data_IF_934164693581
#
_entry.id   IF_934164693581
#
_cell.length_a   1.000
_cell.length_b   1.000
_cell.length_c   1.000
_cell.angle_alpha   90.00
_cell.angle_beta   90.00
_cell.angle_gamma   90.00
#
_symmetry.space_group_name_H-M   'P 1'
#
loop_
_entity.id
_entity.type
_entity.pdbx_description
1 polymer ?
#
# COMPACT_ATOMS: atom_id res chain seq x y z
N UNK A 1 -15.85 61.08 73.21
CA UNK A 1 -15.60 60.93 71.72
C UNK A 1 -14.73 61.07 71.17
N UNK A 2 -14.90 60.18 70.78
CA UNK A 2 -13.86 59.17 69.87
C UNK A 2 -12.03 59.76 69.21
N UNK A 3 -11.45 60.00 68.99
CA UNK A 3 -10.23 60.20 68.22
C UNK A 3 -10.25 59.55 66.87
N UNK A 4 -10.46 60.35 66.17
CA UNK A 4 -9.98 59.86 64.53
C UNK A 4 -8.67 59.70 64.09
N UNK A 5 -8.30 58.55 64.10
CA UNK A 5 -6.78 57.81 63.35
C UNK A 5 -7.14 58.06 62.17
N UNK A 6 -6.22 59.54 61.60
CA UNK A 6 -5.75 59.68 59.89
C UNK A 6 -4.65 57.67 59.77
N UNK A 7 -5.14 57.12 59.27
CA UNK A 7 -4.25 56.01 58.29
C UNK A 7 -3.49 56.51 56.82
N UNK A 8 -2.51 55.87 56.77
CA UNK A 8 -1.63 56.54 55.77
C UNK A 8 -1.98 56.02 54.27
N UNK A 9 -1.65 57.05 53.15
CA UNK A 9 -2.47 56.20 52.10
C UNK A 9 -1.45 55.25 51.51
N UNK A 10 -2.83 54.26 50.89
CA UNK A 10 -2.80 53.39 49.83
C UNK A 10 -1.67 53.46 48.96
N UNK A 11 -0.62 52.80 48.86
CA UNK A 11 0.28 52.83 47.42
C UNK A 11 -0.95 52.09 46.49
N UNK A 12 -0.88 52.39 45.23
CA UNK A 12 -2.02 52.16 44.43
C UNK A 12 -0.54 51.51 43.80
N UNK A 13 -0.88 49.68 43.85
CA UNK A 13 -0.68 48.80 43.36
C UNK A 13 -0.42 48.80 41.64
N UNK A 14 0.97 48.96 41.15
CA UNK A 14 1.35 48.97 39.79
C UNK A 14 0.69 47.48 39.28
N UNK A 15 0.03 47.58 38.23
CA UNK A 15 -0.85 46.35 37.63
C UNK A 15 0.44 46.04 36.87
N UNK A 16 0.64 44.53 37.26
CA UNK A 16 1.91 43.45 36.73
C UNK A 16 2.16 43.23 35.37
N UNK A 17 3.44 43.91 34.43
CA UNK A 17 3.18 43.80 33.68
C UNK A 17 3.10 42.48 32.66
N UNK A 18 2.30 42.40 31.65
CA UNK A 18 2.12 41.21 31.28
C UNK A 18 3.50 40.01 30.84
N UNK A 19 3.52 39.21 31.29
CA UNK A 19 4.77 38.16 31.32
C UNK A 19 4.85 37.75 29.61
N UNK A 20 5.28 38.15 29.17
CA UNK A 20 6.20 37.47 27.81
C UNK A 20 6.57 35.84 28.32
N UNK A 21 5.48 34.86 27.72
CA UNK A 21 5.71 33.70 27.85
C UNK A 21 6.22 33.11 26.50
N UNK A 22 7.77 33.28 26.32
CA UNK A 22 8.28 32.55 25.08
C UNK A 22 8.11 31.66 24.77
N UNK A 23 6.65 31.15 24.48
CA UNK A 23 6.75 29.55 23.62
C UNK A 23 7.76 29.00 22.79
N UNK A 24 8.72 28.26 23.35
CA UNK A 24 9.76 28.00 22.20
C UNK A 24 8.77 26.58 21.38
N UNK A 25 8.66 26.70 20.57
CA UNK A 25 8.33 26.16 18.96
C UNK A 25 9.25 24.58 19.11
N UNK A 26 10.26 24.16 19.74
CA UNK A 26 10.96 22.94 20.00
C UNK A 26 10.21 21.77 20.37
N UNK A 27 9.32 21.74 21.25
CA UNK A 27 9.22 20.26 22.14
C UNK A 27 7.48 19.89 20.67
N UNK A 28 7.30 20.63 19.99
CA UNK A 28 5.76 20.69 19.17
C UNK A 28 6.51 20.18 18.05
N UNK A 29 8.08 20.48 17.64
CA UNK A 29 8.76 20.32 16.40
C UNK A 29 9.11 18.68 16.64
N UNK A 30 9.90 18.85 17.96
CA UNK A 30 10.08 17.19 18.34
C UNK A 30 8.69 16.40 18.24
N UNK A 31 7.45 16.45 18.84
CA UNK A 31 6.79 15.45 18.78
C UNK A 31 6.17 15.41 17.70
N UNK A 32 6.31 15.97 16.45
CA UNK A 32 5.78 16.22 15.19
C UNK A 32 7.02 15.21 14.56
N UNK A 33 8.61 15.54 14.47
CA UNK A 33 9.16 14.64 13.88
C UNK A 33 9.41 13.13 14.54
N UNK A 34 9.08 13.07 16.06
CA UNK A 34 8.90 11.60 16.54
C UNK A 34 7.72 10.55 15.89
N UNK A 35 6.48 11.48 16.12
CA UNK A 35 5.25 10.90 15.21
C UNK A 35 5.56 10.44 13.81
N UNK A 36 6.42 11.35 12.98
CA UNK A 36 6.59 11.20 11.84
C UNK A 36 7.55 9.75 11.47
N UNK A 37 8.50 9.54 12.54
CA UNK A 37 9.48 8.33 12.39
C UNK A 37 8.94 7.01 13.05
N UNK A 38 7.91 7.11 13.87
CA UNK A 38 7.54 6.13 14.74
C UNK A 38 6.16 5.57 14.44
N UNK A 39 5.30 6.11 13.38
CA UNK A 39 4.34 5.73 12.90
C UNK A 39 4.65 4.83 11.57
N UNK A 40 5.04 5.20 10.59
CA UNK A 40 5.41 4.28 9.73
C UNK A 40 6.10 2.99 9.90
N UNK A 41 7.12 2.94 11.13
CA UNK A 41 7.76 1.86 11.57
C UNK A 41 6.72 0.82 12.43
N UNK A 42 5.59 1.07 12.73
CA UNK A 42 4.42 -0.02 13.61
C UNK A 42 3.19 0.07 12.60
N UNK A 43 3.61 0.16 11.33
CA UNK A 43 2.39 0.33 10.01
C UNK A 43 2.38 -1.19 8.97
N UNK A 44 1.67 -1.26 8.37
CA UNK A 44 1.76 -1.93 7.09
C UNK A 44 3.54 -2.16 6.40
N UNK A 45 4.39 -0.90 6.33
CA UNK A 45 5.97 -1.30 6.06
C UNK A 45 6.35 -2.33 6.65
N UNK A 46 6.14 -2.75 7.42
CA UNK A 46 7.35 -4.06 8.68
C UNK A 46 6.52 -4.84 8.14
N UNK A 47 5.33 -5.35 7.63
CA UNK A 47 5.18 -6.09 6.23
C UNK A 47 4.90 -6.85 5.34
N UNK A 48 5.56 -5.50 4.41
CA UNK A 48 6.52 -5.44 3.18
C UNK A 48 7.09 -6.39 3.12
N UNK A 49 7.45 -6.81 1.57
CA UNK A 49 8.61 -7.43 0.92
C UNK A 49 9.78 -6.72 0.98
N UNK A 50 10.03 -5.19 1.12
CA UNK A 50 10.73 -4.26 1.58
C UNK A 50 10.82 -3.76 2.48
N UNK A 51 10.72 -4.20 3.81
CA UNK A 51 10.49 -3.28 4.91
C UNK A 51 10.62 -1.52 5.30
N UNK A 52 12.60 -1.53 5.02
CA UNK A 52 13.35 -0.42 4.86
C UNK A 52 12.24 0.81 3.69
N UNK A 53 12.20 0.45 2.69
CA UNK A 53 11.83 1.22 1.44
C UNK A 53 10.71 1.48 2.02
N UNK A 54 9.48 0.73 2.36
CA UNK A 54 8.20 1.00 2.59
C UNK A 54 8.50 2.13 3.51
N UNK A 55 8.75 1.72 5.09
CA UNK A 55 9.26 2.97 5.69
C UNK A 55 9.41 3.96 5.29
N UNK A 56 10.55 4.68 4.43
CA UNK A 56 11.02 5.62 4.00
C UNK A 56 10.29 6.44 3.39
N UNK A 57 9.15 5.45 2.10
CA UNK A 57 8.58 6.03 1.37
C UNK A 57 7.00 6.52 2.38
N UNK A 58 6.70 6.22 3.42
CA UNK A 58 6.02 6.48 4.17
C UNK A 58 6.23 7.61 4.98
N UNK A 59 7.27 7.28 5.43
CA UNK A 59 7.63 8.69 6.03
C UNK A 59 8.03 10.00 5.37
N UNK A 60 8.47 9.71 4.40
CA UNK A 60 9.08 11.16 2.93
C UNK A 60 7.05 11.13 2.81
N UNK A 61 6.54 10.38 2.46
CA UNK A 61 4.85 10.98 2.16
C UNK A 61 4.38 12.01 3.05
N UNK A 62 4.53 11.58 4.34
CA UNK A 62 3.67 11.84 5.61
C UNK A 62 4.64 12.96 5.86
N UNK A 63 5.56 13.16 5.78
CA UNK A 63 6.49 14.58 5.63
C UNK A 63 5.98 15.85 5.07
N UNK A 64 6.11 14.87 3.84
CA UNK A 64 5.40 16.02 2.84
C UNK A 64 4.22 16.30 2.52
N UNK A 65 3.38 15.43 3.38
CA UNK A 65 1.72 15.83 3.58
C UNK A 65 1.78 16.71 5.03
N UNK A 66 2.63 16.93 6.29
CA UNK A 66 2.84 17.47 6.80
C UNK A 66 3.45 19.30 6.36
N UNK A 67 4.12 19.21 5.85
CA UNK A 67 4.53 20.44 5.41
C UNK A 67 3.81 20.93 4.64
N UNK A 68 3.01 20.30 3.58
CA UNK A 68 1.87 21.17 2.61
C UNK A 68 0.58 21.66 3.40
N UNK A 69 0.18 20.42 3.88
CA UNK A 69 -1.08 20.49 4.62
C UNK A 69 -1.35 21.81 6.23
N UNK A 70 0.12 21.44 7.11
CA UNK A 70 0.28 21.97 7.60
C UNK A 70 0.70 23.75 7.45
N UNK A 71 1.68 23.84 6.58
CA UNK A 71 1.41 25.15 6.02
C UNK A 71 0.06 25.89 5.22
N UNK A 72 -0.89 25.27 4.64
CA UNK A 72 -1.63 25.48 4.40
C UNK A 72 -2.49 26.48 5.25
N UNK A 73 -2.78 25.30 6.92
CA UNK A 73 -3.44 25.53 7.65
C UNK A 73 -3.06 26.96 8.37
N UNK A 74 -1.67 26.91 8.48
CA UNK A 74 -1.31 28.54 8.89
C UNK A 74 -1.14 29.80 8.07
N UNK A 75 -1.24 29.42 6.85
CA UNK A 75 -1.45 30.38 5.81
C UNK A 75 -3.15 31.01 6.39
N UNK A 76 -3.92 30.03 5.75
CA UNK A 76 -4.97 30.31 6.47
C UNK A 76 -5.85 30.55 7.73
N UNK A 77 -5.03 30.01 8.51
CA UNK A 77 -5.39 29.92 10.29
C UNK A 77 -5.08 31.48 10.97
N UNK A 78 -3.54 31.81 10.29
CA UNK A 78 -2.43 33.12 10.90
C UNK A 78 -2.21 34.52 9.87
N UNK A 79 -1.87 33.32 8.74
CA UNK A 79 -1.20 35.12 8.22
C UNK A 79 -2.62 36.02 7.14
N UNK A 80 -3.56 34.88 7.02
CA UNK A 80 -4.66 35.37 5.95
C UNK A 80 -5.47 35.92 7.61
N UNK A 81 -5.79 35.64 8.35
CA UNK A 81 -6.75 36.69 9.01
C UNK A 81 -5.85 37.58 10.22
N UNK A 82 -4.90 37.69 10.69
CA UNK A 82 -4.34 38.18 11.68
C UNK A 82 -4.30 39.69 10.93
N UNK A 83 -5.17 40.18 9.79
CA UNK A 83 -4.45 41.49 9.58
C UNK A 83 -3.05 41.91 8.66
N UNK A 84 -2.16 40.79 8.69
CA UNK A 84 -0.63 40.71 8.15
C UNK A 84 -0.98 40.38 6.84
N UNK A 85 -2.35 40.95 6.05
CA UNK A 85 -2.02 40.79 4.73
C UNK A 85 -1.68 42.03 4.10
N UNK A 86 -0.33 42.34 5.18
CA UNK A 86 0.22 44.18 4.28
C UNK A 86 0.86 43.74 2.82
N UNK A 87 0.47 44.04 1.47
CA UNK A 87 0.83 43.27 0.68
C UNK A 87 1.95 43.06 -0.04
N UNK A 88 3.10 44.03 0.66
CA UNK A 88 4.82 43.65 0.99
C UNK A 88 5.06 41.93 1.28
N UNK A 89 4.05 42.39 2.56
CA UNK A 89 4.85 41.08 3.53
C UNK A 89 4.14 39.63 2.63
N UNK A 90 3.29 39.98 2.09
CA UNK A 90 2.31 38.36 1.48
C UNK A 90 3.04 38.23 0.04
N UNK A 91 3.75 39.59 -0.60
CA UNK A 91 4.56 39.71 -1.85
C UNK A 91 5.16 38.59 -1.72
N UNK A 92 6.42 38.65 -0.32
CA UNK A 92 7.87 38.24 0.07
C UNK A 92 7.35 36.23 -0.01
N UNK A 93 6.39 36.32 0.88
CA UNK A 93 5.89 35.10 1.59
C UNK A 93 5.61 33.79 0.79
N UNK A 94 4.70 34.57 0.05
CA UNK A 94 3.82 33.79 -1.10
C UNK A 94 4.95 32.77 -1.96
N UNK A 95 5.34 33.72 -2.69
CA UNK A 95 6.54 32.93 -3.50
C UNK A 95 7.00 31.80 -3.06
N UNK A 96 7.72 31.55 -1.82
CA UNK A 96 8.71 30.94 -1.35
C UNK A 96 7.56 29.86 -0.66
N UNK A 97 7.14 30.35 -0.14
CA UNK A 97 5.74 29.01 0.00
C UNK A 97 5.82 28.63 -0.75
N UNK A 98 4.58 28.67 -1.49
CA UNK A 98 5.04 28.06 -3.21
C UNK A 98 5.61 27.19 -3.64
N UNK A 99 6.56 27.48 -3.14
CA UNK A 99 7.99 26.71 -4.21
C UNK A 99 8.10 25.25 -3.25
N UNK A 100 8.13 25.87 -1.84
CA UNK A 100 8.07 24.59 -0.93
C UNK A 100 7.02 23.77 -0.95
N UNK A 101 5.76 24.20 -1.04
CA UNK A 101 4.58 23.59 -1.42
C UNK A 101 4.67 22.83 -2.22
N UNK A 102 4.94 23.42 -3.80
CA UNK A 102 5.43 22.42 -4.92
C UNK A 102 6.56 21.51 -4.90
N UNK A 103 7.70 21.39 -3.78
CA UNK A 103 8.32 20.66 -3.60
C UNK A 103 7.68 19.19 -2.68
N UNK A 104 6.96 19.74 -1.83
CA UNK A 104 6.25 18.59 -0.38
C UNK A 104 5.06 17.97 -1.52
N UNK A 105 4.16 18.57 -2.79
CA UNK A 105 3.49 17.85 -3.83
C UNK A 105 4.29 16.89 -4.26
N UNK A 106 5.71 17.20 -5.13
CA UNK A 106 6.17 16.49 -5.77
C UNK A 106 6.75 15.04 -4.86
N UNK A 107 7.39 15.35 -3.94
CA UNK A 107 7.43 14.15 -2.87
C UNK A 107 6.19 13.28 -2.37
N UNK A 108 5.30 13.93 -1.97
CA UNK A 108 4.25 13.31 -1.67
C UNK A 108 3.71 12.17 -2.95
N UNK A 109 3.67 12.88 -3.91
CA UNK A 109 3.50 11.70 -4.86
C UNK A 109 4.48 11.22 -5.71
N UNK A 110 5.58 11.09 -5.22
CA UNK A 110 6.62 10.37 -5.91
C UNK A 110 6.85 8.79 -4.56
N UNK A 111 6.66 9.29 -3.23
CA UNK A 111 6.07 8.66 -1.96
C UNK A 111 4.94 7.75 -2.43
N UNK A 112 3.45 8.13 -2.82
CA UNK A 112 2.62 7.74 -2.48
C UNK A 112 3.27 6.63 -4.19
N UNK A 113 3.74 6.95 -5.08
CA UNK A 113 4.02 6.27 -6.31
C UNK A 113 4.69 4.54 -5.85
N UNK A 114 6.00 4.93 -4.82
CA UNK A 114 6.18 4.03 -4.30
C UNK A 114 5.80 2.92 -3.82
N UNK A 115 5.15 3.47 -3.03
CA UNK A 115 3.67 2.57 -1.76
C UNK A 115 2.52 1.67 -3.16
N UNK A 116 2.30 2.40 -3.90
CA UNK A 116 1.41 1.83 -4.70
C UNK A 116 1.94 0.86 -5.73
N UNK A 117 3.09 0.63 -6.14
CA UNK A 117 3.81 -0.01 -6.79
C UNK A 117 4.37 -1.21 -5.66
N UNK A 118 4.44 -1.18 -4.97
CA UNK A 118 5.20 -2.16 -3.50
C UNK A 118 3.70 -2.96 -3.04
N UNK A 119 2.79 -2.35 -3.24
CA UNK A 119 1.46 -2.91 -2.25
C UNK A 119 0.48 -3.66 -3.15
N UNK A 120 0.19 -3.28 -4.97
CA UNK A 120 -0.45 -3.58 -5.47
C UNK A 120 -0.01 -5.20 -6.13
N UNK A 121 1.46 -5.05 -6.45
CA UNK A 121 2.08 -6.42 -7.02
C UNK A 121 2.13 -6.69 -8.83
N UNK A 122 0.99 -5.58 -9.39
CA UNK A 122 1.18 -6.13 -10.70
C UNK A 122 0.08 -4.98 -11.10
N UNK A 123 0.33 -5.23 -12.79
CA UNK A 123 -0.36 -3.85 -13.61
C UNK A 123 -2.43 -4.44 -13.72
N UNK A 124 -2.33 -6.07 -13.67
CA UNK A 124 -4.19 -6.69 -13.52
C UNK A 124 -4.18 -6.34 -12.39
N UNK A 125 -3.80 -6.41 -10.97
CA UNK A 125 -4.37 -6.22 -9.60
C UNK A 125 -4.69 -4.52 -10.14
N UNK A 126 -4.18 -3.74 -10.77
CA UNK A 126 -4.10 -2.16 -10.45
C UNK A 126 -5.44 -1.84 -10.87
N UNK A 127 -6.45 -2.99 -11.74
CA UNK A 127 -7.74 -2.76 -12.22
C UNK A 127 -9.04 -3.92 -11.69
N UNK A 128 -8.51 -4.75 -11.98
CA UNK A 128 -9.27 -6.03 -11.33
C UNK A 128 -9.11 -5.80 -9.63
N UNK A 129 -8.44 -5.09 -8.85
CA UNK A 129 -8.89 -5.47 -7.48
C UNK A 129 -9.29 -4.23 -7.08
N UNK A 130 -10.76 -4.41 -6.06
CA UNK A 130 -10.98 -3.19 -5.20
C UNK A 130 -10.39 -2.62 -4.74
N UNK A 131 -8.85 -2.81 -4.28
CA UNK A 131 -7.63 -1.65 -4.07
C UNK A 131 -7.18 -1.35 -4.86
N UNK A 132 -6.89 -1.58 -5.83
CA UNK A 132 -6.59 -0.95 -7.12
C UNK A 132 -7.54 0.32 -7.18
N UNK A 133 -8.19 -0.16 -7.14
CA UNK A 133 -9.37 1.08 -8.12
C UNK A 133 -9.59 1.88 -7.10
N UNK A 134 -9.56 2.08 -5.56
CA UNK A 134 -9.76 2.95 -4.77
C UNK A 134 -8.24 3.92 -5.15
N UNK A 135 -7.13 3.30 -5.41
CA UNK A 135 -5.80 3.57 -5.63
C UNK A 135 -6.27 4.87 -6.87
N UNK A 136 -6.50 4.34 -7.60
CA UNK A 136 -6.91 5.22 -9.22
C UNK A 136 -8.07 6.41 -8.81
N UNK A 137 -8.84 6.48 -8.05
CA UNK A 137 -9.73 7.12 -7.79
C UNK A 137 -9.18 7.99 -6.21
N UNK A 138 -8.12 7.67 -5.71
CA UNK A 138 -7.42 8.74 -4.80
C UNK A 138 -6.49 9.17 -6.08
N UNK A 139 -5.50 8.51 -6.84
CA UNK A 139 -5.00 9.41 -7.67
C UNK A 139 -6.00 10.39 -8.66
N UNK A 140 -6.87 9.65 -8.89
CA UNK A 140 -7.75 11.16 -9.85
C UNK A 140 -8.31 12.03 -9.07
N UNK A 141 -8.68 12.33 -7.88
CA UNK A 141 -9.15 13.26 -7.07
C UNK A 141 -7.91 13.62 -6.51
N UNK A 142 -6.48 13.39 -6.05
CA UNK A 142 -5.48 14.27 -5.99
C UNK A 142 -4.87 15.00 -7.49
N UNK A 143 -5.34 14.62 -8.31
CA UNK A 143 -4.95 14.97 -9.57
C UNK A 143 -5.93 16.43 -10.00
N UNK A 144 -7.48 16.39 -9.58
CA UNK A 144 -8.34 17.48 -9.83
C UNK A 144 -7.79 18.27 -8.54
N UNK A 145 -7.40 18.05 -7.25
CA UNK A 145 -7.12 19.06 -6.17
C UNK A 145 -5.80 19.67 -6.95
N UNK A 146 -5.12 19.47 -7.35
CA UNK A 146 -3.49 19.88 -7.74
C UNK A 146 -3.47 20.70 -8.91
N UNK A 147 -4.63 20.33 -10.03
CA UNK A 147 -5.02 21.26 -11.51
C UNK A 147 -6.04 22.21 -10.93
N UNK A 148 -6.46 21.74 -10.21
CA UNK A 148 -7.49 22.92 -9.50
C UNK A 148 -6.48 24.24 -8.99
N UNK A 149 -5.91 23.41 -7.85
CA UNK A 149 -4.98 24.38 -7.36
C UNK A 149 -3.60 25.25 -7.85
N UNK A 150 -3.21 24.86 -9.04
CA UNK A 150 -2.61 24.94 -10.42
C UNK A 150 -3.06 26.48 -10.90
N UNK A 151 -4.36 26.31 -11.20
CA UNK A 151 -5.30 27.08 -12.31
C UNK A 151 -5.20 28.18 -11.23
N UNK A 152 -6.13 27.81 -10.26
CA UNK A 152 -6.29 28.94 -9.30
C UNK A 152 -5.50 29.92 -8.69
N UNK A 153 -3.93 29.58 -8.46
CA UNK A 153 -2.96 30.14 -7.66
C UNK A 153 -2.41 30.95 -9.28
N UNK A 154 -2.42 30.65 -10.60
CA UNK A 154 -1.71 31.22 -11.25
C UNK A 154 -2.06 32.60 -12.10
N UNK A 155 -4.18 31.98 -11.86
CA UNK A 155 -4.71 33.47 -11.91
C UNK A 155 -5.12 34.07 -11.17
N UNK A 156 -5.06 34.16 -9.66
CA UNK A 156 -4.98 34.96 -8.53
C UNK A 156 -3.58 35.41 -8.66
N UNK A 157 -2.30 34.92 -8.75
CA UNK A 157 -1.12 35.64 -8.87
C UNK A 157 -1.10 36.56 -10.35
N UNK A 158 -1.31 36.37 -11.35
CA UNK A 158 -1.68 37.17 -12.46
C UNK A 158 -2.53 38.30 -12.01
N UNK A 159 -3.59 38.51 -11.26
CA UNK A 159 -4.86 39.32 -11.10
C UNK A 159 -4.55 40.56 -9.76
N UNK A 160 -3.73 39.37 -8.64
CA UNK A 160 -3.35 40.23 -7.64
C UNK A 160 -2.16 40.91 -7.94
N UNK A 161 -1.26 40.91 -8.55
CA UNK A 161 0.51 41.14 -9.00
C UNK A 161 0.42 41.72 -9.90
N UNK A 162 -0.74 41.54 -11.10
CA UNK A 162 -0.39 42.06 -12.47
C UNK A 162 -0.77 43.83 -12.18
N UNK A 163 -0.20 44.86 -12.99
CA UNK A 163 -0.27 46.19 -12.78
C UNK A 163 -2.07 46.30 -12.80
N UNK A 164 -2.12 46.66 -12.14
CA UNK A 164 -3.91 47.42 -12.00
C UNK A 164 -3.78 48.61 -11.26
N UNK A 165 -4.22 49.58 -11.67
CA UNK A 165 -5.03 50.77 -11.33
C UNK A 165 -6.49 50.60 -10.62
N UNK A 166 -6.19 51.00 -9.40
CA UNK A 166 -7.41 51.14 -8.31
C UNK A 166 -8.27 49.92 -7.95
N UNK A 167 -7.87 48.79 -7.61
CA UNK A 167 -8.28 47.69 -6.82
C UNK A 167 -7.57 47.64 -5.32
N UNK A 168 -8.31 47.62 -4.42
CA UNK A 168 -8.10 47.59 -2.80
C UNK A 168 -7.41 46.28 -2.09
N UNK A 169 -6.06 46.03 -1.70
CA UNK A 169 -5.23 45.34 -1.51
C UNK A 169 -6.21 44.20 -0.53
N UNK A 170 -7.17 44.83 0.32
CA UNK A 170 -8.02 43.61 1.15
C UNK A 170 -9.34 43.31 0.26
N UNK A 171 -9.47 43.39 -1.11
CA UNK A 171 -10.48 41.60 -1.92
C UNK A 171 -9.89 41.09 -2.66
N UNK A 172 -8.47 41.50 -2.53
CA UNK A 172 -7.35 40.60 -3.23
C UNK A 172 -6.97 39.21 -1.93
N UNK A 173 -6.73 39.67 -0.85
CA UNK A 173 -6.75 38.80 0.08
C UNK A 173 -7.64 37.75 0.72
N UNK A 174 -8.73 38.20 0.60
CA UNK A 174 -10.00 37.29 0.99
C UNK A 174 -10.05 36.74 -0.43
N UNK A 175 -10.06 36.63 -1.30
CA UNK A 175 -10.49 35.88 -2.18
C UNK A 175 -8.97 34.79 -2.46
N UNK A 176 -8.03 35.48 -2.01
CA UNK A 176 -7.13 34.32 -1.98
C UNK A 176 -7.70 33.22 -0.44
N UNK A 177 -7.74 33.49 0.28
CA UNK A 177 -8.61 32.92 1.34
C UNK A 177 -9.10 31.99 1.32
N UNK A 178 -10.38 32.51 0.46
CA UNK A 178 -11.57 31.73 0.19
C UNK A 178 -10.65 30.48 -0.89
N UNK A 179 -9.93 30.06 -1.94
CA UNK A 179 -9.57 29.70 -2.35
C UNK A 179 -8.73 28.65 -1.41
N UNK A 180 -7.90 28.79 -1.09
CA UNK A 180 -6.91 28.45 0.08
C UNK A 180 -7.74 27.15 0.77
N UNK A 181 -9.11 27.79 1.40
CA UNK A 181 -9.63 27.19 1.68
C UNK A 181 -10.10 26.01 1.65
N UNK A 182 -10.54 26.57 0.13
CA UNK A 182 -11.27 25.53 -1.11
C UNK A 182 -10.15 24.19 -1.15
N UNK A 183 -8.95 24.73 -1.50
CA UNK A 183 -8.00 23.34 -1.01
C UNK A 183 -7.81 22.61 0.54
N UNK A 184 -8.09 23.27 0.96
CA UNK A 184 -7.82 22.64 2.13
C UNK A 184 -8.99 21.37 2.15
N UNK A 185 -10.51 21.79 1.74
CA UNK A 185 -11.57 20.83 1.96
C UNK A 185 -11.25 19.80 1.23
N UNK A 186 -10.77 20.28 -0.06
CA UNK A 186 -10.55 19.25 -0.87
C UNK A 186 -9.53 18.30 -0.74
N UNK A 187 -8.69 18.78 0.44
CA UNK A 187 -7.28 17.54 0.87
C UNK A 187 -8.08 16.86 1.72
N UNK A 188 -9.01 17.64 2.78
CA UNK A 188 -9.55 16.88 4.09
C UNK A 188 -10.49 15.73 3.11
N UNK A 189 -11.05 15.63 2.12
CA UNK A 189 -11.64 14.87 0.67
C UNK A 189 -10.54 13.40 0.83
N UNK A 190 -9.42 13.84 0.22
CA UNK A 190 -8.50 13.22 -0.18
C UNK A 190 -8.00 12.57 1.15
N UNK A 191 -8.49 12.84 2.00
CA UNK A 191 -7.81 12.42 3.64
C UNK A 191 -8.43 11.56 4.23
N UNK A 192 -10.47 12.23 4.08
CA UNK A 192 -11.01 10.85 3.97
C UNK A 192 -11.07 9.60 3.33
N UNK A 193 -10.79 9.81 2.20
CA UNK A 193 -10.85 8.64 1.08
C UNK A 193 -9.67 7.70 1.59
N UNK A 194 -8.32 8.21 1.88
CA UNK A 194 -7.09 7.57 2.37
C UNK A 194 -7.96 6.75 3.78
N UNK A 195 -8.63 7.10 4.41
CA UNK A 195 -8.42 6.50 5.69
C UNK A 195 -9.24 5.39 5.50
N UNK A 196 -10.03 5.27 4.27
CA UNK A 196 -11.28 4.30 3.74
C UNK A 196 -10.08 3.30 3.10
N UNK A 197 -8.95 3.81 2.17
CA UNK A 197 -7.85 2.64 2.32
C UNK A 197 -6.99 1.81 2.80
N UNK A 198 -6.63 2.48 4.08
CA UNK A 198 -6.15 2.38 5.18
C UNK A 198 -6.93 1.42 5.55
N UNK A 199 -8.23 0.93 5.74
CA UNK A 199 -9.21 -0.14 6.28
C UNK A 199 -9.27 -1.37 5.12
N UNK A 200 -8.73 -1.10 3.96
CA UNK A 200 -8.67 -2.03 2.94
C UNK A 200 -7.54 -3.42 2.80
N UNK A 201 -7.91 -4.07 2.80
CA UNK A 201 -6.83 -5.29 2.30
C UNK A 201 -5.77 -4.98 1.24
N UNK A 202 -4.66 -4.84 1.73
CA UNK A 202 -3.28 -4.31 0.33
C UNK A 202 -3.88 -5.77 -1.22
N UNK A 203 -3.87 -4.97 -1.91
CA UNK A 203 -4.19 -5.92 -3.46
C UNK A 203 -2.97 -7.46 -3.06
N UNK A 204 -1.21 -7.04 -2.67
CA UNK A 204 -0.70 -8.38 -2.94
C UNK A 204 -1.39 -9.40 -1.50
N UNK A 205 -2.56 -8.91 -0.94
CA UNK A 205 -2.75 -9.75 0.34
C UNK A 205 -3.98 -10.38 -0.28
N UNK A 206 -4.47 -9.99 -1.23
CA UNK A 206 -5.34 -10.30 -1.67
C UNK A 206 -5.00 -11.40 -2.65
N UNK A 207 -3.99 -11.42 -3.82
CA UNK A 207 -3.15 -12.22 -4.62
C UNK A 207 -3.10 -13.39 -3.59
N UNK A 208 -2.12 -12.95 -2.04
CA UNK A 208 -2.00 -14.33 -1.25
C UNK A 208 -3.24 -15.44 -0.93
N UNK A 209 -4.43 -14.35 -0.42
CA UNK A 209 -5.37 -15.24 -0.52
C UNK A 209 -6.01 -15.72 -1.43
N UNK A 210 -6.05 -15.32 -2.59
CA UNK A 210 -7.00 -16.01 -3.70
C UNK A 210 -5.51 -17.42 -4.04
N UNK A 211 -4.08 -16.76 -4.02
CA UNK A 211 -3.13 -18.59 -4.22
C UNK A 211 -3.43 -19.60 -2.99
N UNK A 212 -3.98 -19.11 -1.54
CA UNK A 212 -4.14 -19.70 -0.56
C UNK A 212 -5.35 -20.67 -0.75
N UNK A 213 -6.53 -19.92 -1.02
CA UNK A 213 -7.49 -20.29 -1.72
C UNK A 213 -7.80 -21.28 -2.63
N UNK A 214 -6.46 -21.21 -3.79
CA UNK A 214 -6.90 -21.62 -4.91
C UNK A 214 -5.57 -22.69 -4.01
N UNK A 215 -4.49 -23.17 -3.46
CA UNK A 215 -3.79 -24.24 -2.63
C UNK A 215 -5.04 -25.07 -2.06
N UNK A 216 -5.97 -24.63 -1.25
CA UNK A 216 -6.56 -25.36 -0.81
C UNK A 216 -7.89 -26.30 -1.55
N UNK A 217 -7.94 -25.74 -3.11
CA UNK A 217 -8.24 -26.83 -4.03
C UNK A 217 -7.25 -27.47 -4.88
N UNK A 218 -6.27 -27.54 -3.93
CA UNK A 218 -5.28 -28.46 -4.86
C UNK A 218 -4.50 -30.02 -3.84
N UNK A 219 -4.04 -30.47 -4.42
CA UNK A 219 -3.83 -31.83 -3.48
C UNK A 219 -2.36 -32.22 -3.78
N UNK A 220 -2.02 -32.10 -2.21
CA UNK A 220 -0.28 -32.50 -2.23
C UNK A 220 -0.32 -33.78 -0.92
N UNK A 221 0.43 -34.89 -1.07
CA UNK A 221 0.81 -35.72 -0.91
C UNK A 221 2.44 -36.59 -1.23
N UNK A 222 2.73 -37.22 0.14
CA UNK A 222 4.13 -38.05 -0.39
C UNK A 222 3.85 -39.62 -0.35
N UNK A 223 3.76 -40.09 -1.33
CA UNK A 223 3.89 -41.75 -1.82
C UNK A 223 5.29 -42.20 -1.68
N UNK A 224 5.86 -43.11 -0.63
CA UNK A 224 6.94 -43.96 -0.56
C UNK A 224 6.83 -45.25 -1.18
N UNK A 225 8.21 -45.82 -1.55
CA UNK A 225 8.37 -47.02 -2.39
C UNK A 225 9.93 -47.32 -1.31
N UNK A 226 10.20 -48.92 -1.92
CA UNK A 226 11.57 -49.28 -1.69
C UNK A 226 12.77 -48.62 -1.77
N UNK A 227 12.38 -47.83 -3.30
CA UNK A 227 13.94 -47.07 -3.62
C UNK A 227 13.64 -45.62 -3.68
N UNK A 228 12.54 -45.19 -3.34
CA UNK A 228 12.28 -43.66 -3.33
C UNK A 228 11.27 -43.21 -2.46
N UNK A 229 11.02 -41.99 -2.02
CA UNK A 229 10.12 -40.81 -1.36
C UNK A 229 9.77 -40.29 -2.37
N UNK A 230 8.70 -40.20 -2.93
CA UNK A 230 8.09 -38.91 -3.83
C UNK A 230 6.94 -38.01 -3.26
N UNK A 231 6.99 -36.55 -3.17
CA UNK A 231 6.41 -35.69 -2.64
C UNK A 231 5.61 -34.72 -3.94
N UNK A 232 4.42 -35.02 -4.46
CA UNK A 232 4.21 -34.16 -5.44
C UNK A 232 2.54 -33.14 -4.81
N UNK A 233 2.39 -32.14 -5.44
CA UNK A 233 1.16 -31.57 -5.67
C UNK A 233 0.79 -31.55 -7.25
N UNK A 234 -0.77 -31.14 -7.14
CA UNK A 234 -0.91 -30.99 -8.13
C UNK A 234 -1.91 -30.06 -8.02
N UNK A 235 -2.02 -28.87 -8.69
CA UNK A 235 -2.62 -27.49 -8.75
C UNK A 235 -3.06 -26.84 -9.59
N UNK A 236 -4.30 -26.68 -9.68
CA UNK A 236 -5.72 -26.76 -8.98
C UNK A 236 -5.95 -28.18 -9.40
N UNK A 237 -6.79 -28.69 -8.79
CA UNK A 237 -7.39 -29.92 -9.05
C UNK A 237 -9.27 -30.16 -9.48
N UNK A 238 -8.94 -29.92 -10.84
CA UNK A 238 -10.61 -29.35 -11.22
C UNK A 238 -10.75 -30.08 -12.81
N UNK A 239 -11.93 -29.87 -13.00
CA UNK A 239 -12.10 -30.46 -14.10
C UNK A 239 -11.39 -29.79 -15.48
N UNK A 240 -10.64 -30.63 -16.34
CA UNK A 240 -10.44 -30.15 -17.70
C UNK A 240 -9.12 -30.10 -17.57
N UNK A 241 -8.27 -29.26 -18.51
CA UNK A 241 -7.04 -29.81 -18.95
C UNK A 241 -5.94 -28.39 -17.73
N UNK A 242 -6.54 -27.48 -17.04
CA UNK A 242 -5.45 -26.54 -16.25
C UNK A 242 -5.27 -27.28 -14.89
N UNK A 243 -4.71 -28.26 -15.23
CA UNK A 243 -3.86 -28.82 -13.56
C UNK A 243 -2.76 -29.07 -13.57
N UNK A 244 -1.83 -28.45 -13.24
CA UNK A 244 -0.21 -28.90 -12.77
C UNK A 244 0.14 -29.46 -11.81
N UNK A 245 1.22 -30.71 -12.12
CA UNK A 245 1.26 -31.62 -11.42
C UNK A 245 2.83 -31.15 -11.06
N UNK A 246 3.24 -30.82 -10.08
CA UNK A 246 5.00 -30.69 -9.49
C UNK A 246 5.45 -31.99 -8.28
N UNK A 247 6.29 -32.62 -8.92
CA UNK A 247 6.89 -33.37 -8.06
C UNK A 247 8.28 -33.53 -7.65
N UNK A 248 8.65 -34.00 -6.90
CA UNK A 248 10.19 -33.92 -6.03
C UNK A 248 10.38 -35.35 -5.78
N UNK A 249 11.45 -35.89 -6.19
CA UNK A 249 12.21 -37.17 -5.79
C UNK A 249 13.20 -37.45 -4.76
N UNK A 250 13.25 -38.28 -3.54
CA UNK A 250 14.16 -38.47 -2.42
C UNK A 250 14.69 -39.68 -2.73
N UNK A 251 15.53 -40.25 -2.21
CA UNK A 251 15.84 -41.38 -1.66
C UNK A 251 15.22 -41.77 -0.40
N UNK A 252 14.86 -42.72 0.16
CA UNK A 252 14.03 -42.92 1.48
C UNK A 252 14.82 -42.62 2.58
N UNK A 253 16.61 -42.14 2.57
CA UNK A 253 16.97 -41.36 3.65
C UNK A 253 17.05 -39.59 3.09
N UNK A 254 15.95 -39.32 2.37
CA UNK A 254 15.84 -37.74 2.40
C UNK A 254 16.58 -37.08 1.43
N UNK A 255 17.53 -37.58 0.62
CA UNK A 255 18.44 -36.97 -0.28
C UNK A 255 17.92 -36.82 -1.47
N UNK A 256 17.83 -35.61 -2.05
CA UNK A 256 17.41 -35.59 -3.95
C UNK A 256 17.67 -36.63 -4.34
N UNK A 257 16.91 -37.13 -5.35
CA UNK A 257 17.64 -38.07 -6.69
C UNK A 257 17.23 -37.89 -7.68
N UNK A 258 18.31 -37.86 -8.78
CA UNK A 258 17.90 -37.96 -10.28
C UNK A 258 17.13 -39.11 -10.81
N UNK A 259 16.01 -38.48 -12.01
CA UNK A 259 15.23 -39.45 -12.05
C UNK A 259 15.76 -39.34 -13.83
N UNK A 260 15.19 -40.73 -13.94
CA UNK A 260 15.72 -40.96 -15.69
C UNK A 260 14.85 -40.54 -16.64
N UNK A 261 13.47 -40.89 -15.63
CA UNK A 261 12.09 -41.38 -16.62
C UNK A 261 10.70 -40.82 -15.66
N UNK A 262 9.90 -40.16 -15.83
CA UNK A 262 8.55 -40.20 -15.17
C UNK A 262 7.60 -41.02 -16.74
N UNK A 263 6.92 -41.53 -15.86
CA UNK A 263 5.77 -42.03 -16.66
C UNK A 263 4.42 -41.89 -15.42
N UNK A 264 3.11 -41.09 -15.63
CA UNK A 264 2.52 -40.63 -14.92
C UNK A 264 1.25 -40.95 -15.46
N UNK A 265 0.58 -41.33 -14.77
CA UNK A 265 -1.27 -42.24 -15.76
C UNK A 265 -2.47 -42.12 -14.66
N UNK A 266 -3.56 -41.40 -14.83
CA UNK A 266 -4.48 -40.60 -14.38
C UNK A 266 -6.09 -41.71 -14.81
N UNK A 267 -6.13 -42.20 -14.18
CA UNK A 267 -7.65 -43.45 -14.35
C UNK A 267 -8.99 -42.92 -13.41
N UNK A 268 -10.06 -43.03 -14.70
CA UNK A 268 -11.13 -42.82 -13.78
C UNK A 268 -12.47 -44.61 -13.62
N UNK A 269 -11.74 -45.58 -13.20
CA UNK A 269 -12.36 -46.97 -12.80
C UNK A 269 -14.09 -46.96 -12.96
N UNK A 270 -14.43 -45.95 -12.10
CA UNK A 270 -15.66 -45.95 -11.60
C UNK A 270 -16.98 -45.62 -13.35
N UNK A 271 -15.80 -45.34 -13.78
CA UNK A 271 -16.65 -44.63 -14.90
C UNK A 271 -16.28 -45.46 -16.19
N UNK A 272 -15.43 -46.48 -16.12
CA UNK A 272 -14.68 -47.01 -17.28
C UNK A 272 -13.47 -46.11 -18.00
N UNK A 273 -13.40 -45.48 -17.48
CA UNK A 273 -12.00 -44.56 -18.09
C UNK A 273 -10.99 -45.08 -18.11
N UNK A 274 -10.17 -45.56 -19.07
CA UNK A 274 -8.80 -46.37 -19.05
C UNK A 274 -7.45 -45.05 -18.38
N UNK A 275 -6.78 -45.52 -17.60
CA UNK A 275 -5.15 -44.79 -17.78
C UNK A 275 -5.17 -44.23 -18.57
N UNK A 276 -4.83 -42.95 -18.33
CA UNK A 276 -4.43 -41.68 -19.61
C UNK A 276 -3.41 -41.06 -19.23
N UNK A 277 -2.25 -41.49 -20.17
CA UNK A 277 -0.65 -40.74 -19.96
C UNK A 277 -0.76 -39.28 -19.85
N UNK A 278 -0.07 -38.65 -19.13
CA UNK A 278 0.15 -37.51 -18.72
C UNK A 278 1.80 -37.38 -19.24
N UNK A 279 2.10 -36.27 -19.55
CA UNK A 279 3.39 -35.67 -20.03
C UNK A 279 4.04 -35.29 -18.74
N UNK A 280 5.12 -35.69 -18.12
CA UNK A 280 6.31 -35.20 -17.26
C UNK A 280 7.38 -34.75 -17.23
N UNK A 281 7.89 -33.64 -17.61
CA UNK A 281 9.31 -33.18 -18.02
C UNK A 281 10.26 -33.00 -16.48
N UNK A 282 11.20 -33.69 -16.55
CA UNK A 282 12.34 -32.84 -15.40
C UNK A 282 12.75 -31.52 -15.93
N UNK A 283 12.62 -30.58 -15.10
CA UNK A 283 13.19 -28.84 -14.56
C UNK A 283 14.57 -29.64 -13.68
N UNK A 284 14.63 -30.43 -12.89
CA UNK A 284 15.99 -30.23 -12.38
C UNK A 284 16.47 -31.97 -12.02
N UNK A 285 17.55 -32.15 -11.79
CA UNK A 285 17.68 -33.50 -11.44
C UNK A 285 16.65 -34.54 -11.15
N UNK A 286 16.00 -33.92 -9.68
CA UNK A 286 14.74 -34.55 -8.74
C UNK A 286 13.58 -33.91 -8.87
N UNK A 287 13.17 -33.18 -10.21
CA UNK A 287 12.36 -32.12 -10.09
C UNK A 287 11.62 -32.51 -11.16
N UNK A 288 9.83 -33.33 -11.21
CA UNK A 288 9.30 -32.48 -12.47
C UNK A 288 7.96 -32.21 -12.57
N UNK A 289 7.54 -31.39 -13.74
CA UNK A 289 6.47 -30.53 -14.02
C UNK A 289 5.89 -31.37 -15.28
N UNK A 290 4.52 -31.53 -15.12
CA UNK A 290 3.54 -32.07 -15.87
C UNK A 290 1.87 -31.29 -15.74
N UNK A 291 1.32 -31.48 -16.79
CA UNK A 291 -0.43 -30.99 -16.95
C UNK A 291 -1.12 -32.76 -16.60
N UNK A 292 -1.80 -32.43 -15.98
CA UNK A 292 -2.68 -33.87 -15.73
C UNK A 292 -3.93 -33.33 -16.33
N UNK A 293 -4.40 -34.21 -17.13
CA UNK A 293 -5.99 -34.27 -17.27
C UNK A 293 -7.08 -34.95 -16.63
N UNK A 294 -8.06 -34.07 -15.91
CA UNK A 294 -9.26 -34.75 -15.35
C UNK A 294 -10.87 -33.85 -15.90
N UNK A 295 -10.98 -35.46 -17.45
CA UNK A 295 -11.95 -34.54 -18.12
C UNK A 295 -13.56 -34.49 -17.34
N UNK A 296 -13.68 -35.52 -15.89
CA UNK A 296 -14.63 -35.77 -15.25
C UNK A 296 -14.68 -35.77 -13.87
N UNK A 297 -15.61 -35.04 -13.15
CA UNK A 297 -15.53 -35.11 -11.73
C UNK A 297 -15.76 -36.51 -11.04
N UNK A 298 -15.28 -36.65 -10.25
CA UNK A 298 -14.83 -38.37 -9.53
C UNK A 298 -13.35 -38.68 -9.02
N UNK A 299 -13.28 -39.80 -8.04
CA UNK A 299 -12.23 -40.04 -7.62
C UNK A 299 -11.76 -41.24 -8.54
N UNK A 300 -10.13 -39.89 -8.84
CA UNK A 300 -9.22 -40.35 -9.89
C UNK A 300 -8.37 -41.15 -9.77
N UNK A 301 -8.06 -42.32 -10.20
CA UNK A 301 -6.16 -43.41 -9.68
C UNK A 301 -5.40 -42.80 -10.48
N UNK A 302 -4.53 -42.07 -9.69
CA UNK A 302 -2.90 -41.71 -9.99
C UNK A 302 -2.12 -42.58 -9.81
N UNK A 303 -1.32 -42.71 -10.82
CA UNK A 303 -0.53 -43.76 -10.35
C UNK A 303 1.24 -43.27 -11.45
N UNK A 304 1.87 -43.00 -10.44
CA UNK A 304 3.14 -43.02 -10.80
C UNK A 304 4.32 -43.73 -10.55
N UNK A 305 4.89 -44.22 -11.82
CA UNK A 305 6.22 -44.56 -12.34
C UNK A 305 7.40 -44.14 -12.30
N UNK A 306 8.33 -44.31 -11.33
CA UNK A 306 9.69 -43.88 -11.53
C UNK A 306 10.80 -44.76 -11.48
N UNK A 307 11.62 -44.32 -12.77
CA UNK A 307 12.85 -44.86 -13.10
C UNK A 307 13.93 -43.96 -12.43
N UNK A 308 14.46 -44.30 -11.64
CA UNK A 308 15.88 -43.61 -11.46
C UNK A 308 17.37 -44.11 -12.46
N UNK A 309 17.28 -44.98 -12.53
CA UNK A 309 18.29 -45.84 -13.69
C UNK A 309 17.82 -46.74 -14.15
N UNK A 310 18.32 -47.83 -15.20
CA UNK A 310 18.10 -48.88 -15.76
C UNK A 310 17.76 -50.21 -14.86
N UNK A 311 18.45 -50.02 -13.61
CA UNK A 311 17.70 -51.00 -12.75
C UNK A 311 16.70 -50.85 -12.05
N UNK A 312 16.34 -49.82 -11.92
CA UNK A 312 15.90 -48.87 -10.21
C UNK A 312 14.44 -48.41 -11.13
N UNK A 313 13.24 -48.94 -10.89
CA UNK A 313 12.20 -48.77 -11.17
C UNK A 313 11.16 -49.17 -9.86
N UNK A 314 10.06 -47.96 -9.70
CA UNK A 314 9.26 -48.33 -8.64
C UNK A 314 7.68 -47.66 -9.29
N UNK A 315 7.16 -48.30 -8.93
CA UNK A 315 5.34 -47.88 -8.83
C UNK A 315 4.56 -47.56 -7.53
N UNK A 316 4.34 -45.93 -7.55
CA UNK A 316 3.62 -45.88 -6.37
C UNK A 316 2.41 -45.48 -7.01
N UNK A 317 0.68 -45.71 -6.07
CA UNK A 317 -0.28 -44.90 -6.43
C UNK A 317 -1.18 -44.35 -5.32
N UNK A 318 -1.69 -43.44 -5.79
CA UNK A 318 -2.92 -42.45 -5.02
C UNK A 318 -4.27 -41.84 -5.47
N UNK A 319 -5.06 -41.88 -4.83
CA UNK A 319 -6.51 -41.28 -5.31
C UNK A 319 -6.66 -40.07 -5.15
N UNK A 320 -6.90 -39.22 -6.11
CA UNK A 320 -7.31 -37.66 -5.86
C UNK A 320 -9.02 -37.22 -6.09
N UNK A 321 -9.63 -36.96 -5.38
CA UNK A 321 -10.94 -36.77 -5.45
C UNK A 321 -11.00 -35.18 -6.36
N UNK A 322 -11.74 -35.36 -7.81
CA UNK A 322 -12.08 -34.17 -8.47
C UNK A 322 -13.58 -33.60 -8.15
N UNK A 323 -13.60 -32.51 -7.65
CA UNK A 323 -14.97 -32.08 -7.76
C UNK A 323 -15.68 -31.71 -8.88
N UNK A 324 -17.06 -32.04 -8.35
CA UNK A 324 -18.32 -31.82 -9.24
C UNK A 324 -18.11 -30.22 -9.14
N UNK A 325 -18.71 -29.36 -10.22
CA UNK A 325 -19.14 -28.25 -10.63
C UNK A 325 -19.85 -28.04 -9.50
#
# INVERSE_FOLDING_TARGET
>A
MLVGAGGPPVRGTAAPAPVKVRRSPFPLVLLGAVGLLTWPLAGHAAASPSPPVSALADTVHLASMAVWLGGLVVLVGFVLRQGWADRRVLGVILPVWSRWAAVAVCWLVLGGLVQAVIEIGGLSALFDTWYGQLILIKAGLLGVVLTVAFFSRRLVLRRAFGPQVGGSAATGASRLGRLVAAELGLAAIVLAASSVLVQTTPGRSADIEARAAAEAVGFSTTLNSSIFSVQFEIFPVQIGENNTLHAFVYTPAGKPVAVAEWKVTAALPEKGIPPIPNDVVSIRDSQGIGAITFPYPGRWELTLTIRLDDLNQATVRTAVDVPGS
#
